data_IF_719211039824
#
_entry.id   IF_719211039824
#
_cell.length_a   1.000
_cell.length_b   1.000
_cell.length_c   1.000
_cell.angle_alpha   90.00
_cell.angle_beta   90.00
_cell.angle_gamma   90.00
#
_symmetry.space_group_name_H-M   'P 1'
#
loop_
_entity.id
_entity.type
_entity.pdbx_description
1 polymer ?
#
# COMPACT_ATOMS: atom_id res chain seq x y z
N UNK A 1 4.52 -11.59 -21.81
CA UNK A 1 5.15 -10.57 -22.34
C UNK A 1 6.44 -9.88 -22.14
N UNK A 2 7.45 -10.04 -23.05
CA UNK A 2 8.77 -9.72 -22.75
C UNK A 2 9.01 -8.24 -22.18
N UNK A 3 7.90 -7.05 -22.60
CA UNK A 3 8.33 -5.63 -21.80
C UNK A 3 7.20 -5.60 -21.12
N UNK A 4 6.54 -6.01 -20.40
CA UNK A 4 5.37 -5.94 -19.46
C UNK A 4 5.40 -4.70 -18.72
N UNK A 5 6.30 -3.74 -18.50
CA UNK A 5 6.58 -2.54 -17.93
C UNK A 5 6.01 -1.27 -18.75
N UNK A 6 6.77 -1.51 -19.47
CA UNK A 6 6.51 -0.09 -20.39
C UNK A 6 5.27 -0.51 -21.13
N UNK A 7 4.59 -1.90 -21.30
CA UNK A 7 3.57 -1.87 -22.01
C UNK A 7 2.14 -1.32 -21.17
N UNK A 8 2.34 -1.90 -19.65
CA UNK A 8 1.47 -1.44 -18.99
C UNK A 8 1.17 0.32 -18.75
N UNK A 9 2.04 0.50 -18.81
CA UNK A 9 2.42 2.24 -19.03
C UNK A 9 1.96 3.02 -20.11
N UNK A 10 2.00 2.52 -20.99
CA UNK A 10 1.45 2.93 -22.78
C UNK A 10 0.55 2.54 -22.45
N UNK A 11 -0.07 1.31 -22.21
CA UNK A 11 -2.05 1.07 -22.48
C UNK A 11 -2.63 2.01 -21.66
N UNK A 12 -2.45 1.98 -19.98
CA UNK A 12 -2.97 2.43 -18.72
C UNK A 12 -3.00 3.82 -18.52
N UNK A 13 -1.49 4.00 -18.53
CA UNK A 13 -0.92 5.33 -17.82
C UNK A 13 -1.88 6.14 -18.33
N UNK A 14 -2.68 7.41 -17.29
CA UNK A 14 -2.85 8.47 -17.26
C UNK A 14 -1.90 9.70 -16.63
N UNK A 15 -2.18 10.83 -17.57
CA UNK A 15 -1.60 12.07 -17.23
C UNK A 15 -2.93 12.44 -15.73
N UNK A 16 -2.59 12.84 -14.59
CA UNK A 16 -2.84 13.09 -13.77
C UNK A 16 -2.16 14.80 -12.96
N UNK A 17 -3.12 15.46 -13.02
CA UNK A 17 -2.42 16.91 -12.88
C UNK A 17 -2.22 17.41 -11.56
N UNK A 18 -2.36 16.57 -10.68
CA UNK A 18 -1.81 16.68 -8.81
C UNK A 18 -1.75 15.73 -8.21
N UNK A 19 -0.75 15.20 -8.92
CA UNK A 19 -0.29 13.73 -7.84
C UNK A 19 0.58 14.30 -6.47
N UNK A 20 0.40 13.93 -5.29
CA UNK A 20 1.72 14.09 -4.56
C UNK A 20 1.99 12.95 -3.69
N UNK A 21 3.15 12.90 -3.09
CA UNK A 21 3.68 12.01 -2.28
C UNK A 21 3.65 11.80 -1.52
N UNK A 22 2.99 11.16 -0.63
CA UNK A 22 2.50 10.44 1.18
C UNK A 22 3.57 9.68 1.19
N UNK A 23 4.07 9.76 2.39
CA UNK A 23 5.27 8.96 3.24
C UNK A 23 7.07 8.89 2.81
N UNK A 24 7.61 8.05 2.49
CA UNK A 24 8.77 8.71 2.47
C UNK A 24 9.01 8.29 1.03
N UNK A 25 10.51 9.03 1.22
CA UNK A 25 11.01 9.71 0.17
C UNK A 25 11.95 8.82 -0.52
N UNK A 26 11.98 7.54 -0.02
CA UNK A 26 13.02 6.40 -0.69
C UNK A 26 11.70 5.59 -0.74
N UNK A 27 11.71 4.62 0.21
CA UNK A 27 10.55 3.19 -0.27
C UNK A 27 9.67 3.50 0.99
N UNK A 28 8.66 3.10 0.41
CA UNK A 28 7.03 3.19 1.34
C UNK A 28 6.50 4.47 1.06
N UNK A 29 6.47 5.11 0.45
CA UNK A 29 5.82 6.38 -0.24
C UNK A 29 5.39 6.19 -1.41
N UNK A 30 3.94 6.54 -1.33
CA UNK A 30 2.77 6.27 -2.82
C UNK A 30 2.51 7.85 -3.63
N UNK A 31 1.91 7.70 -4.79
CA UNK A 31 1.37 9.29 -5.15
C UNK A 31 -0.06 8.96 -5.29
N UNK A 32 -0.39 9.85 -4.59
CA UNK A 32 -2.49 10.05 -4.63
C UNK A 32 -2.56 11.33 -5.13
N UNK A 33 -3.81 11.36 -5.57
CA UNK A 33 -4.36 12.82 -5.54
C UNK A 33 -4.75 13.13 -4.19
N UNK A 34 -4.70 14.39 -3.77
CA UNK A 34 -4.99 14.95 -2.09
C UNK A 34 -6.93 14.92 -1.97
N UNK A 35 -7.82 14.78 -2.93
CA UNK A 35 -8.93 14.66 -2.95
C UNK A 35 -9.34 13.02 -2.91
N UNK A 36 -8.97 12.35 -3.84
CA UNK A 36 -8.85 10.64 -2.90
C UNK A 36 -8.62 10.71 -1.77
N UNK A 37 -7.90 11.67 -0.94
CA UNK A 37 -7.25 11.16 0.34
C UNK A 37 -8.83 11.24 1.17
N UNK A 38 -8.76 12.76 0.77
CA UNK A 38 -10.12 13.59 1.15
C UNK A 38 -11.41 12.76 1.97
N UNK A 39 -11.68 12.29 0.50
CA UNK A 39 -12.61 11.60 0.80
C UNK A 39 -13.05 9.96 1.31
N UNK A 40 -11.79 9.39 1.24
CA UNK A 40 -12.01 8.40 1.26
C UNK A 40 -11.74 8.19 2.95
N UNK A 41 -12.79 6.94 3.58
CA UNK A 41 -13.64 6.98 4.98
C UNK A 41 -12.50 5.81 5.77
N UNK A 42 -12.33 4.57 5.04
CA UNK A 42 -11.35 4.05 6.05
C UNK A 42 -9.64 3.84 4.72
N UNK A 43 -8.94 3.49 5.07
CA UNK A 43 -7.71 3.65 4.94
C UNK A 43 -7.10 1.78 5.43
N UNK A 44 -7.27 1.05 4.16
CA UNK A 44 -6.34 -0.79 4.68
C UNK A 44 -5.42 -0.78 4.56
N UNK A 45 -4.53 -0.70 5.18
CA UNK A 45 -3.22 -0.69 4.80
C UNK A 45 -2.48 -2.51 5.08
N UNK A 46 -1.99 -3.15 4.18
CA UNK A 46 -1.15 -4.33 4.24
C UNK A 46 0.23 -3.81 4.21
N UNK A 47 0.75 -4.90 5.12
CA UNK A 47 1.90 -4.93 5.16
C UNK A 47 2.94 -3.60 5.50
N UNK A 48 2.83 -2.95 6.89
CA UNK A 48 3.43 -1.53 7.39
C UNK A 48 4.90 -1.39 7.77
N UNK A 49 5.24 -3.44 7.86
CA UNK A 49 6.39 -3.28 8.26
C UNK A 49 7.73 -2.25 9.15
N UNK A 50 8.32 -1.77 9.25
CA UNK A 50 9.06 -0.99 9.98
C UNK A 50 8.91 0.34 9.35
N UNK A 51 8.00 0.86 8.48
CA UNK A 51 7.73 2.66 7.78
C UNK A 51 6.30 2.89 8.16
N UNK A 52 5.92 3.46 9.08
CA UNK A 52 4.63 3.90 9.09
C UNK A 52 4.53 5.47 8.06
N UNK A 53 5.34 5.84 7.41
CA UNK A 53 5.36 7.57 7.38
C UNK A 53 4.09 7.46 6.31
N UNK A 54 3.82 6.52 5.26
CA UNK A 54 2.66 6.90 4.40
C UNK A 54 1.59 7.12 5.50
N UNK A 55 1.05 5.75 6.66
CA UNK A 55 0.06 5.72 7.28
C UNK A 55 -0.22 7.54 8.34
N UNK A 56 1.20 7.25 8.41
CA UNK A 56 1.00 8.79 9.75
C UNK A 56 0.63 9.64 8.51
N UNK A 57 1.44 10.07 7.09
CA UNK A 57 0.87 10.90 6.41
C UNK A 57 -0.51 11.65 6.49
N UNK A 58 -1.09 9.70 5.59
CA UNK A 58 -2.57 9.74 5.54
C UNK A 58 -3.51 10.02 6.77
N UNK A 59 -2.80 9.97 8.08
CA UNK A 59 -3.74 10.01 9.19
C UNK A 59 -3.88 11.84 9.52
N UNK A 60 -2.76 12.60 9.05
CA UNK A 60 -2.43 13.60 9.45
C UNK A 60 -3.42 14.59 8.02
N UNK A 61 -3.49 14.26 7.16
CA UNK A 61 -4.32 14.47 5.98
C UNK A 61 -5.52 14.88 5.95
N UNK A 62 -6.13 13.57 6.31
CA UNK A 62 -7.71 13.37 6.92
C UNK A 62 -7.95 12.93 8.12
N UNK A 63 -8.55 14.20 8.26
CA UNK A 63 -8.41 13.91 10.33
C UNK A 63 -10.17 13.09 10.74
N UNK A 64 -10.51 12.28 9.63
CA UNK A 64 -12.00 11.94 9.81
C UNK A 64 -12.08 10.48 9.26
N UNK A 65 -10.49 9.98 8.68
CA UNK A 65 -10.05 8.52 8.34
C UNK A 65 -10.07 7.75 9.44
N UNK A 66 -10.74 6.70 8.94
CA UNK A 66 -10.55 5.43 9.78
C UNK A 66 -9.09 4.40 9.35
N UNK A 67 -7.93 4.03 9.87
CA UNK A 67 -6.77 3.33 9.41
C UNK A 67 -7.25 1.87 10.45
N UNK A 68 -6.60 0.98 9.20
CA UNK A 68 -6.96 -0.76 9.45
C UNK A 68 -5.36 -0.86 9.11
N UNK A 69 -4.36 -0.88 9.98
CA UNK A 69 -3.32 -1.75 9.91
C UNK A 69 -2.73 -3.36 9.70
N UNK A 70 -2.44 -3.98 8.82
CA UNK A 70 -2.41 -5.13 9.02
C UNK A 70 -1.52 -6.08 8.93
N UNK A 71 -0.12 -6.17 9.81
CA UNK A 71 0.76 -6.72 10.01
C UNK A 71 0.90 -7.78 10.95
N UNK A 72 1.73 -8.50 10.98
CA UNK A 72 1.68 -9.63 12.09
C UNK A 72 3.01 -9.38 12.88
N UNK A 73 4.40 -8.86 11.70
CA UNK A 73 5.61 -8.49 12.32
C UNK A 73 6.23 -7.19 12.75
N UNK A 74 5.24 -5.96 13.24
CA UNK A 74 4.99 -5.27 13.73
C UNK A 74 4.42 -5.46 15.16
N UNK A 75 4.90 -4.87 16.00
CA UNK A 75 4.60 -4.50 17.60
C UNK A 75 5.77 -3.76 18.21
N UNK A 76 4.75 -2.69 19.32
CA UNK A 76 5.22 -1.23 19.12
C UNK A 76 6.71 -1.90 20.42
N UNK A 77 6.66 -2.88 21.02
CA UNK A 77 7.88 -2.97 22.15
C UNK A 77 8.84 -3.44 21.05
N UNK A 78 8.54 -4.81 20.43
CA UNK A 78 9.75 -5.32 19.07
C UNK A 78 10.49 -3.91 18.18
N UNK A 79 9.45 -2.86 17.92
CA UNK A 79 10.09 -1.70 17.01
C UNK A 79 10.87 -0.78 18.20
N UNK A 80 10.64 -0.51 19.54
CA UNK A 80 11.67 -0.37 20.04
C UNK A 80 12.91 -1.20 20.52
N UNK A 81 12.63 -2.35 20.74
CA UNK A 81 13.57 -3.11 21.42
C UNK A 81 14.75 -3.31 19.91
N UNK A 82 13.95 -3.27 18.70
CA UNK A 82 14.66 -3.32 17.51
C UNK A 82 15.92 -1.80 17.47
N UNK A 83 15.31 -0.54 17.67
CA UNK A 83 15.52 0.50 18.01
C UNK A 83 16.66 0.76 18.56
N UNK A 84 16.87 0.50 20.05
CA UNK A 84 17.70 0.30 20.68
C UNK A 84 18.71 -0.86 20.57
N UNK A 85 18.54 -1.99 20.43
CA UNK A 85 19.61 -2.68 19.84
C UNK A 85 20.38 -1.85 18.64
N UNK A 86 19.92 -1.35 17.73
CA UNK A 86 20.50 -1.02 16.31
C UNK A 86 21.22 0.74 16.96
N UNK A 87 20.99 1.13 17.73
CA UNK A 87 21.48 2.10 18.41
C UNK A 87 22.97 1.44 18.72
N UNK A 88 22.84 0.69 19.63
CA UNK A 88 24.53 0.08 20.34
C UNK A 88 25.03 -0.07 18.62
N UNK A 89 24.89 -0.77 17.49
CA UNK A 89 25.62 -1.16 16.07
C UNK A 89 25.74 -0.01 15.43
N UNK A 90 25.61 1.49 16.11
CA UNK A 90 26.05 2.33 15.12
C UNK A 90 25.54 2.41 13.38
N UNK A 91 24.48 2.16 13.15
CA UNK A 91 24.01 2.05 12.09
C UNK A 91 22.87 3.43 11.68
N UNK A 92 23.55 3.58 10.14
CA UNK A 92 22.76 5.18 10.31
C UNK A 92 21.51 5.59 10.19
N UNK A 93 20.66 4.59 9.60
CA UNK A 93 19.10 4.54 9.93
C UNK A 93 18.24 4.06 10.92
N UNK A 94 19.49 4.49 12.62
CA UNK A 94 18.47 3.63 13.20
C UNK A 94 18.13 5.04 14.26
N UNK A 95 17.67 6.08 13.80
CA UNK A 95 16.94 7.58 14.32
C UNK A 95 15.78 6.89 13.43
N UNK A 96 15.29 7.24 11.99
CA UNK A 96 14.29 7.12 11.53
C UNK A 96 13.39 5.31 12.26
N UNK A 97 14.31 4.79 12.30
CA UNK A 97 13.10 3.07 13.15
C UNK A 97 12.52 3.73 14.45
N UNK A 98 13.25 4.33 15.25
CA UNK A 98 12.34 4.91 16.73
C UNK A 98 11.64 5.68 16.50
N UNK A 99 12.17 7.29 15.15
CA UNK A 99 10.54 7.42 14.85
C UNK A 99 9.49 6.79 14.45
N UNK A 100 9.64 5.80 13.23
CA UNK A 100 8.87 5.17 13.23
C UNK A 100 8.31 4.12 13.97
N UNK A 101 8.96 3.47 14.81
CA UNK A 101 8.38 3.04 16.32
C UNK A 101 7.71 3.97 17.20
N UNK A 102 7.90 5.15 17.26
CA UNK A 102 7.01 6.52 17.93
C UNK A 102 5.53 6.67 17.16
N UNK A 103 5.51 6.51 16.11
CA UNK A 103 4.42 6.80 14.89
C UNK A 103 3.72 5.58 15.51
N UNK A 104 3.79 4.35 15.27
CA UNK A 104 3.61 3.04 15.42
C UNK A 104 2.56 3.25 16.42
N UNK A 105 3.50 3.60 17.81
CA UNK A 105 2.73 3.39 19.35
C UNK A 105 1.62 4.78 18.99
N UNK A 106 2.13 6.01 18.62
CA UNK A 106 1.02 6.82 18.56
C UNK A 106 -0.34 6.39 17.84
N UNK A 107 -0.02 6.32 17.06
CA UNK A 107 -1.08 6.17 15.89
C UNK A 107 -1.79 4.79 16.25
N UNK A 108 -1.66 3.59 17.02
CA UNK A 108 -2.34 2.61 18.00
C UNK A 108 -2.93 2.94 18.62
N UNK A 109 -3.00 4.43 19.65
CA UNK A 109 -3.55 4.82 20.48
C UNK A 109 -4.52 5.31 20.36
N UNK A 110 -4.92 5.73 19.09
CA UNK A 110 -5.82 6.76 18.42
C UNK A 110 -7.20 5.73 18.16
N UNK A 111 -8.50 6.41 18.45
CA UNK A 111 -9.75 5.91 18.59
C UNK A 111 -9.85 5.28 17.09
N UNK A 112 -9.49 6.37 16.06
CA UNK A 112 -9.85 5.45 14.67
C UNK A 112 -8.91 4.83 14.18
N UNK A 113 -7.58 4.24 14.42
CA UNK A 113 -6.46 3.39 14.44
C UNK A 113 -6.84 2.28 14.63
N UNK A 114 -6.69 1.03 13.96
CA UNK A 114 -6.41 -0.40 14.24
C UNK A 114 -5.29 -0.81 13.91
N UNK A 115 -4.86 -2.14 14.12
CA UNK A 115 -3.89 -2.95 14.09
C UNK A 115 -4.17 -4.30 14.41
N UNK A 116 -3.68 -5.24 12.96
CA UNK A 116 -4.28 -6.64 13.10
C UNK A 116 -2.84 -7.42 12.55
N UNK A 117 -2.66 -7.97 14.14
CA UNK A 117 -1.37 -9.18 13.95
C UNK A 117 -1.74 -10.06 13.17
N UNK A 118 -1.58 -10.10 11.85
CA UNK A 118 -1.72 -11.31 11.11
C UNK A 118 -1.08 -11.19 9.53
N UNK A 119 -0.80 -12.13 9.31
CA UNK A 119 -0.23 -12.47 7.59
C UNK A 119 -1.53 -12.38 6.60
N UNK A 120 -1.35 -11.05 5.76
CA UNK A 120 -2.60 -11.02 4.88
C UNK A 120 -2.65 -12.13 3.69
N UNK A 121 -2.53 -12.95 3.48
CA UNK A 121 -2.35 -13.99 2.73
C UNK A 121 -3.89 -15.05 2.35
N UNK A 122 -4.36 -16.04 1.75
CA UNK A 122 -5.71 -16.84 1.82
C UNK A 122 -5.05 -17.80 3.14
N UNK A 123 -6.73 -18.01 3.84
CA UNK A 123 -7.60 -17.93 3.64
C UNK A 123 -7.98 -16.27 3.86
N UNK A 124 -7.59 -15.37 4.54
CA UNK A 124 -7.78 -14.09 4.72
C UNK A 124 -8.61 -13.15 3.96
N UNK A 125 -9.30 -12.51 4.50
CA UNK A 125 -10.21 -11.66 3.11
C UNK A 125 -10.13 -10.13 3.78
N UNK A 126 -9.81 -8.84 2.79
CA UNK A 126 -10.15 -8.24 2.89
C UNK A 126 -11.63 -7.62 3.75
N UNK A 127 -12.39 -7.78 3.00
CA UNK A 127 -14.13 -7.00 3.53
C UNK A 127 -13.96 -7.78 5.43
N UNK A 128 -14.17 -9.26 5.10
CA UNK A 128 -13.89 -9.89 6.70
C UNK A 128 -13.51 -9.08 7.50
N UNK A 129 -11.74 -8.85 7.10
CA UNK A 129 -11.32 -7.98 8.53
C UNK A 129 -11.82 -6.72 8.84
N UNK A 130 -12.50 -6.43 7.39
CA UNK A 130 -13.07 -4.50 7.97
C UNK A 130 -14.70 -4.84 8.51
N UNK A 131 -14.99 -5.47 8.29
CA UNK A 131 -16.54 -5.89 8.91
C UNK A 131 -17.05 -5.18 10.30
N UNK A 132 -18.59 -4.69 9.66
CA UNK A 132 -18.84 -3.39 10.64
C UNK A 132 -17.85 -1.93 10.80
N UNK A 133 -17.02 -1.91 9.68
CA UNK A 133 -16.11 -0.33 9.72
C UNK A 133 -16.44 -0.11 8.01
N UNK A 134 -17.16 -1.12 7.35
CA UNK A 134 -17.58 -0.72 6.18
C UNK A 134 -19.10 -0.80 5.89
N UNK A 135 -19.80 0.12 5.37
CA UNK A 135 -21.19 0.20 4.51
C UNK A 135 -20.89 0.57 3.10
N UNK A 136 -21.55 0.29 2.53
CA UNK A 136 -22.32 0.75 1.46
C UNK A 136 -22.28 2.08 0.32
N UNK A 137 -22.07 2.98 1.31
CA UNK A 137 -21.29 4.11 1.15
C UNK A 137 -19.88 4.48 1.01
N UNK A 138 -18.84 3.30 1.74
CA UNK A 138 -17.74 3.73 2.23
C UNK A 138 -16.60 3.52 1.14
N UNK A 139 -15.90 4.64 1.12
CA UNK A 139 -14.49 4.84 0.49
C UNK A 139 -13.38 4.25 0.86
N UNK A 140 -12.93 3.32 -0.02
CA UNK A 140 -11.68 2.35 0.71
C UNK A 140 -10.94 2.97 0.08
N UNK A 141 -9.57 3.44 0.57
CA UNK A 141 -8.14 3.43 0.50
C UNK A 141 -7.60 2.14 0.50
N UNK A 142 -7.21 1.52 -0.18
CA UNK A 142 -6.59 0.25 -0.37
C UNK A 142 -4.87 0.40 -0.69
N UNK A 143 -3.87 0.15 0.85
CA UNK A 143 -2.75 -0.01 0.01
C UNK A 143 -2.17 -1.63 0.59
N UNK A 144 -1.50 -2.02 -0.34
CA UNK A 144 -1.05 -3.85 -0.99
C UNK A 144 0.52 -3.66 -1.26
N UNK A 145 1.16 -4.08 0.25
CA UNK A 145 2.41 -4.14 -0.07
C UNK A 145 3.26 -4.85 0.74
N UNK A 146 2.98 -6.60 0.54
CA UNK A 146 2.73 -7.86 1.09
C UNK A 146 3.43 -9.13 0.90
N UNK A 147 4.63 -8.41 0.32
CA UNK A 147 5.94 -9.29 -0.47
C UNK A 147 5.08 -10.64 -1.22
N UNK A 148 4.32 -10.17 -2.25
CA UNK A 148 4.01 -11.57 -3.21
C UNK A 148 2.37 -12.29 -2.65
N UNK A 149 2.20 -11.57 -2.05
CA UNK A 149 0.74 -11.87 -1.53
C UNK A 149 -0.49 -11.22 -1.77
N UNK A 150 0.02 -10.18 -3.17
CA UNK A 150 -1.15 -9.18 -3.50
C UNK A 150 -1.22 -9.61 -4.38
N UNK A 151 -1.50 -11.18 -5.12
CA UNK A 151 -2.54 -11.39 -5.74
C UNK A 151 -3.03 -12.69 -5.26
N UNK A 152 -3.41 -12.75 -4.04
CA UNK A 152 -4.25 -13.45 -3.19
C UNK A 152 -5.76 -12.23 -3.53
N UNK A 153 -5.86 -11.17 -3.20
CA UNK A 153 -6.58 -9.94 -3.16
C UNK A 153 -7.42 -10.08 -4.01
N UNK A 154 -6.98 -9.78 -5.69
CA UNK A 154 -6.99 -8.92 -6.76
C UNK A 154 -8.49 -9.35 -7.19
N UNK A 155 -8.98 -11.13 -6.62
CA UNK A 155 -10.36 -11.42 -7.49
C UNK A 155 -11.53 -10.70 -6.70
N UNK A 156 -11.13 -10.37 -4.91
CA UNK A 156 -11.91 -10.03 -4.17
C UNK A 156 -12.04 -8.50 -4.58
N UNK A 157 -10.56 -7.53 -4.79
CA UNK A 157 -11.01 -6.43 -4.53
C UNK A 157 -11.61 -6.59 -6.23
N UNK A 158 -11.49 -6.70 -7.47
CA UNK A 158 -12.21 -6.83 -8.75
C UNK A 158 -13.67 -6.71 -8.52
N UNK A 159 -13.88 -7.75 -7.63
CA UNK A 159 -15.55 -8.05 -7.27
C UNK A 159 -15.96 -6.84 -6.25
N UNK A 160 -15.34 -5.78 -5.79
CA UNK A 160 -15.98 -4.77 -4.89
C UNK A 160 -15.38 -3.56 -5.19
N UNK A 161 -14.96 -3.72 -6.60
CA UNK A 161 -13.94 -2.44 -7.05
C UNK A 161 -15.36 -0.98 -6.58
N UNK A 162 -16.32 -1.24 -6.40
CA UNK A 162 -17.38 0.00 -5.93
C UNK A 162 -16.95 0.57 -4.84
N UNK A 163 -16.57 -0.20 -3.85
CA UNK A 163 -16.18 0.26 -2.51
C UNK A 163 -15.22 1.03 -2.31
N UNK A 164 -13.94 1.37 -3.19
CA UNK A 164 -12.77 1.39 -3.08
C UNK A 164 -12.73 3.13 -3.81
N UNK A 165 -11.69 4.02 -3.11
CA UNK A 165 -11.70 5.68 -3.61
C UNK A 165 -10.48 5.02 -4.47
N UNK A 166 -9.27 4.44 -4.40
CA UNK A 166 -8.05 4.28 -4.88
C UNK A 166 -7.76 2.84 -4.51
N UNK A 167 -6.55 1.99 -5.32
CA UNK A 167 -5.97 1.04 -4.60
C UNK A 167 -4.49 1.53 -5.22
N UNK A 168 -3.79 1.15 -3.97
CA UNK A 168 -1.83 1.59 -3.92
C UNK A 168 -1.93 -0.09 -3.82
N UNK A 169 -0.77 -0.17 -4.94
CA UNK A 169 0.02 -1.49 -4.82
C UNK A 169 1.64 -1.71 -4.59
N UNK A 170 2.37 -2.25 -4.21
CA UNK A 170 3.55 -2.56 -4.54
C UNK A 170 3.94 -3.99 -5.48
N UNK A 171 3.57 -4.26 -6.38
CA UNK A 171 3.50 -5.65 -6.62
C UNK A 171 4.83 -6.39 -7.16
N UNK A 172 5.20 -7.56 -6.37
CA UNK A 172 6.32 -8.26 -6.24
C UNK A 172 6.33 -9.73 -7.12
N UNK A 173 7.20 -10.40 -7.55
CA UNK A 173 7.49 -10.86 -7.91
C UNK A 173 7.03 -10.66 -10.14
N UNK A 174 6.68 -9.83 -10.42
CA UNK A 174 6.40 -8.86 -11.76
C UNK A 174 6.47 -10.24 -12.53
N UNK A 175 8.23 -10.55 -12.59
CA UNK A 175 7.98 -11.84 -13.75
C UNK A 175 7.44 -12.97 -13.97
N UNK A 176 6.81 -13.74 -12.88
CA UNK A 176 5.62 -14.86 -12.83
C UNK A 176 4.80 -14.09 -12.96
N UNK A 177 4.01 -12.96 -12.63
CA UNK A 177 2.94 -12.65 -12.55
C UNK A 177 2.31 -11.80 -13.63
N UNK A 178 3.06 -11.25 -14.44
CA UNK A 178 2.63 -9.67 -15.10
C UNK A 178 1.59 -9.68 -15.86
N UNK A 179 0.91 -10.60 -16.49
CA UNK A 179 0.09 -10.93 -16.63
C UNK A 179 -1.50 -10.88 -16.13
N UNK A 180 -1.19 -11.12 -14.65
CA UNK A 180 -2.57 -11.45 -13.56
C UNK A 180 -2.85 -9.33 -13.27
N UNK A 181 -1.63 -9.04 -12.96
CA UNK A 181 -1.42 -7.29 -13.25
C UNK A 181 -1.95 -6.40 -14.47
N UNK A 182 -1.63 -7.19 -15.43
CA UNK A 182 -2.23 -6.24 -16.61
C UNK A 182 -3.92 -6.65 -16.97
N UNK A 183 -3.99 -7.80 -16.41
CA UNK A 183 -5.71 -8.36 -16.83
C UNK A 183 -6.46 -7.52 -15.37
N UNK A 184 -5.89 -8.14 -14.52
CA UNK A 184 -6.73 -6.43 -13.48
C UNK A 184 -7.02 -4.95 -13.44
N UNK A 185 -5.22 -4.31 -14.02
CA UNK A 185 -5.62 -3.41 -14.34
C UNK A 185 -6.92 -3.18 -15.46
N UNK A 186 -6.65 -3.77 -16.35
CA UNK A 186 -7.83 -4.09 -17.75
C UNK A 186 -9.13 -3.78 -17.08
N UNK A 187 -9.42 -4.70 -16.29
CA UNK A 187 -10.80 -4.90 -15.78
C UNK A 187 -11.27 -3.86 -14.88
N UNK A 188 -9.60 -3.13 -14.43
CA UNK A 188 -10.17 -2.26 -13.33
C UNK A 188 -10.72 -0.79 -14.19
N UNK A 189 -10.31 -1.05 -15.08
CA UNK A 189 -10.36 0.00 -16.10
C UNK A 189 -11.81 0.98 -16.39
N UNK A 190 -12.98 0.61 -16.31
CA UNK A 190 -14.18 1.10 -16.23
C UNK A 190 -14.41 2.12 -15.23
N UNK A 191 -14.02 1.59 -14.02
CA UNK A 191 -14.50 2.50 -12.80
C UNK A 191 -12.61 2.95 -12.05
N UNK A 192 -11.71 2.65 -12.53
CA UNK A 192 -10.37 3.38 -12.05
C UNK A 192 -9.36 3.60 -13.06
N UNK A 193 -8.19 4.82 -12.89
CA UNK A 193 -7.25 5.05 -14.13
C UNK A 193 -5.94 4.65 -13.03
N UNK A 194 -4.83 4.41 -13.87
CA UNK A 194 -3.51 4.39 -13.66
C UNK A 194 -3.20 5.87 -13.60
N UNK A 195 -2.38 6.34 -12.31
CA UNK A 195 -2.37 7.74 -12.11
C UNK A 195 -0.84 7.72 -12.05
N UNK A 196 -0.23 6.28 -11.39
CA UNK A 196 1.22 6.78 -11.24
C UNK A 196 1.65 5.20 -11.43
N UNK A 197 2.79 4.99 -12.26
CA UNK A 197 3.10 3.57 -11.95
C UNK A 197 4.87 4.07 -11.79
N UNK A 198 5.41 3.18 -10.98
CA UNK A 198 7.14 3.26 -10.91
C UNK A 198 7.63 2.16 -10.86
N UNK A 199 9.02 1.96 -10.77
CA UNK A 199 9.87 0.81 -10.73
C UNK A 199 10.24 0.93 -9.15
N UNK A 200 10.53 -0.37 -8.38
CA UNK A 200 11.15 -0.14 -7.16
C UNK A 200 12.50 -1.03 -7.43
N UNK A 201 13.49 -0.53 -7.41
CA UNK A 201 14.83 -0.78 -8.00
C UNK A 201 15.49 -2.05 -7.19
N UNK A 202 14.99 -2.10 -5.84
CA UNK A 202 15.36 -2.89 -4.50
C UNK A 202 14.68 -4.09 -5.10
N UNK A 203 13.78 -4.42 -5.44
CA UNK A 203 13.02 -5.81 -6.27
C UNK A 203 13.87 -6.50 -6.80
N UNK A 204 14.95 -5.74 -7.85
CA UNK A 204 16.01 -6.42 -8.81
C UNK A 204 14.76 -5.96 -10.14
N UNK A 205 15.87 -6.78 -11.28
CA UNK A 205 15.29 -7.45 -12.53
C UNK A 205 15.01 -8.54 -12.83
N UNK A 206 14.33 -8.82 -13.65
CA UNK A 206 14.65 -10.39 -14.34
C UNK A 206 16.23 -10.20 -15.76
N UNK A 207 16.03 -11.17 -16.60
CA UNK A 207 16.65 -11.90 -17.43
C UNK A 207 16.54 -10.64 -18.63
N UNK A 208 15.45 -10.47 -18.93
CA UNK A 208 15.34 -9.13 -19.64
C UNK A 208 15.21 -7.84 -19.31
N UNK A 209 15.37 -7.45 -18.30
CA UNK A 209 15.78 -6.11 -17.58
C UNK A 209 14.38 -5.86 -17.20
N UNK A 210 14.06 -5.98 -17.28
CA UNK A 210 12.28 -5.72 -16.94
C UNK A 210 12.09 -5.79 -14.73
N UNK A 211 11.60 -4.54 -14.36
CA UNK A 211 11.49 -4.80 -12.79
C UNK A 211 10.57 -5.77 -12.20
N UNK A 212 11.12 -6.54 -11.38
CA UNK A 212 10.42 -8.13 -10.32
C UNK A 212 9.53 -6.91 -9.83
N UNK A 213 9.64 -5.77 -9.47
CA UNK A 213 8.62 -4.96 -7.95
C UNK A 213 8.61 -3.61 -8.63
N UNK A 214 7.29 -3.02 -8.96
CA UNK A 214 6.59 -2.30 -9.49
C UNK A 214 5.50 -1.44 -8.29
N UNK A 215 5.63 -0.69 -8.22
CA UNK A 215 4.60 0.42 -7.53
C UNK A 215 3.78 1.21 -8.49
N UNK A 216 2.26 0.77 -8.05
CA UNK A 216 1.15 1.83 -9.26
C UNK A 216 0.06 2.12 -8.16
N UNK A 217 -0.71 3.21 -8.61
CA UNK A 217 -2.07 3.41 -7.71
C UNK A 217 -2.98 3.87 -8.93
N UNK A 218 -4.11 3.19 -8.28
CA UNK A 218 -5.22 3.38 -9.67
C UNK A 218 -6.12 4.21 -8.23
N UNK A 219 -6.55 5.28 -8.99
CA UNK A 219 -7.44 6.31 -8.60
C UNK A 219 -8.97 6.03 -9.33
N UNK A 220 -9.99 6.33 -8.58
CA UNK A 220 -11.47 6.25 -8.75
C UNK A 220 -12.03 7.48 -10.26
N UNK A 221 -12.54 7.38 -11.05
CA UNK A 221 -13.09 8.23 -12.41
C UNK A 221 -14.13 8.78 -11.53
#
# INVERSE_FOLDING_TARGET
>A
MNNYYNKIKEDFLVEAPSLFRFGSINDGGYYLTPNTITSSHLLFSGGISSNLEFEYDIFRFNKHIEIVMVDPTVSGYKLILKGLARLFFKKPEKIRYIFNALIFNYLVRQKRCSHLKLWLKKPERIFKLIEGKVNSKSSILLKLDIEGSEYDFLDEITSNLKQFSALVFEFHDMHKHHKKVYDFIAMSRPQFSLVFIGENPSGGYDRNGQPKCIEITLERL
#
